data_IF_226478171830
#
_entry.id   IF_226478171830
#
_cell.length_a   1.000
_cell.length_b   1.000
_cell.length_c   1.000
_cell.angle_alpha   90.00
_cell.angle_beta   90.00
_cell.angle_gamma   90.00
#
_symmetry.space_group_name_H-M   'P 1'
#
loop_
_entity.id
_entity.type
_entity.pdbx_description
1 polymer ?
#
# COMPACT_ATOMS: atom_id res chain seq x y z
N UNK A 1 7.08 -11.77 -4.29
CA UNK A 1 5.53 -10.77 -4.30
C UNK A 1 5.17 -10.82 -5.76
N UNK A 2 3.81 -10.59 -6.18
CA UNK A 2 3.39 -10.25 -7.29
C UNK A 2 2.23 -8.98 -7.43
N UNK A 3 1.89 -8.60 -8.72
CA UNK A 3 0.85 -7.27 -9.19
C UNK A 3 0.08 -8.20 -8.90
N UNK A 4 -1.10 -7.54 -8.03
CA UNK A 4 -2.75 -7.62 -8.00
C UNK A 4 -3.38 -6.41 -8.86
N UNK A 5 -3.51 -6.02 -10.03
CA UNK A 5 -3.96 -5.14 -10.55
C UNK A 5 -4.38 -5.00 -11.54
N UNK A 6 -5.65 -4.04 -11.77
CA UNK A 6 -5.92 -3.99 -13.31
C UNK A 6 -5.18 -2.65 -14.26
N UNK A 7 -5.21 -1.78 -13.21
CA UNK A 7 -3.60 -0.69 -13.94
C UNK A 7 -2.40 -1.63 -14.03
N UNK A 8 -1.37 -1.06 -15.04
CA UNK A 8 0.15 -1.26 -15.03
C UNK A 8 0.82 -1.19 -13.56
N UNK A 9 1.92 -2.20 -13.13
CA UNK A 9 2.51 -1.38 -12.06
C UNK A 9 3.03 -0.19 -11.58
N UNK A 10 2.80 0.01 -10.66
CA UNK A 10 3.18 1.26 -10.29
C UNK A 10 2.30 2.33 -10.58
N UNK A 11 0.54 1.95 -11.26
CA UNK A 11 -0.21 2.80 -10.91
C UNK A 11 -0.90 2.85 -9.82
N UNK A 12 -2.13 4.52 -10.09
CA UNK A 12 -3.48 3.99 -8.55
C UNK A 12 -3.77 2.95 -8.59
N UNK A 13 -3.83 1.95 -8.88
CA UNK A 13 -4.99 0.85 -8.37
C UNK A 13 -4.21 -0.29 -8.96
N UNK A 14 -3.81 -1.36 -7.93
CA UNK A 14 -3.53 -2.91 -7.65
C UNK A 14 -2.62 -2.90 -6.33
N UNK A 15 -2.48 -4.02 -6.23
CA UNK A 15 -1.19 -4.02 -4.97
C UNK A 15 -0.34 -4.97 -5.36
N UNK A 16 0.72 -4.66 -4.36
CA UNK A 16 2.01 -5.94 -4.29
C UNK A 16 1.76 -6.76 -3.61
N UNK A 17 1.66 -8.00 -4.10
CA UNK A 17 0.83 -9.12 -2.59
C UNK A 17 2.14 -10.03 -2.78
N UNK A 18 1.90 -10.34 -1.08
CA UNK A 18 2.94 -11.91 -0.98
C UNK A 18 1.92 -13.04 -0.80
N UNK A 19 1.63 -14.19 -1.72
CA UNK A 19 0.70 -15.00 -1.12
C UNK A 19 1.41 -16.09 0.09
N UNK A 20 2.60 -15.94 0.13
CA UNK A 20 3.04 -17.20 1.09
C UNK A 20 2.70 -16.20 2.82
N UNK A 21 3.03 -15.20 2.59
CA UNK A 21 2.75 -14.54 3.56
C UNK A 21 1.19 -13.48 4.47
N UNK A 22 0.79 -13.09 2.72
CA UNK A 22 -0.38 -12.36 3.06
C UNK A 22 0.05 -10.93 3.05
N UNK A 23 1.24 -10.74 3.10
CA UNK A 23 1.90 -9.37 2.88
C UNK A 23 1.33 -8.31 1.69
N UNK A 24 0.54 -6.92 1.70
CA UNK A 24 0.75 -6.35 0.75
C UNK A 24 1.00 -5.02 0.63
N UNK A 25 0.99 -4.65 -0.71
CA UNK A 25 1.44 -2.55 -0.72
C UNK A 25 0.50 -2.47 -1.22
N UNK A 26 -0.25 -1.25 -0.87
CA UNK A 26 -1.73 -0.76 -2.11
C UNK A 26 -0.64 0.64 -2.18
N UNK A 27 -0.29 1.01 -3.61
CA UNK A 27 -0.19 2.86 -3.94
C UNK A 27 -1.52 3.36 -3.88
N UNK A 28 -1.55 4.32 -2.99
CA UNK A 28 -2.52 5.79 -3.08
C UNK A 28 -1.87 7.03 -3.21
N UNK A 29 -1.44 7.24 -4.48
CA UNK A 29 0.15 7.99 -4.66
C UNK A 29 -1.06 9.52 -4.77
N UNK A 30 -2.10 9.40 -5.28
CA UNK A 30 -3.23 10.77 -5.52
C UNK A 30 -3.74 10.88 -4.45
N UNK A 31 -4.27 10.29 -3.06
CA UNK A 31 -4.81 10.53 -2.26
C UNK A 31 -4.93 12.15 -1.50
N UNK A 32 -5.99 12.93 -1.38
CA UNK A 32 -6.47 14.30 -1.13
C UNK A 32 -5.22 14.64 0.11
N UNK A 33 -5.24 16.26 0.32
CA UNK A 33 -5.04 16.65 1.97
C UNK A 33 -6.62 16.25 3.08
N UNK A 34 -6.24 16.15 4.08
CA UNK A 34 -4.94 16.13 5.11
C UNK A 34 -4.40 14.90 4.60
N UNK A 35 -4.41 13.80 4.27
CA UNK A 35 -3.17 12.74 4.09
C UNK A 35 -1.98 12.97 3.52
N UNK A 36 -2.62 12.69 1.92
CA UNK A 36 -2.06 12.74 0.99
C UNK A 36 -1.01 11.90 0.35
N UNK A 37 -0.39 11.76 -0.50
CA UNK A 37 0.12 10.99 -0.74
C UNK A 37 0.80 9.91 -0.33
N UNK A 38 0.55 8.19 -0.36
CA UNK A 38 1.49 7.53 0.21
C UNK A 38 1.06 5.79 -0.36
N UNK A 39 1.68 4.78 0.77
CA UNK A 39 1.29 3.46 0.63
C UNK A 39 0.87 3.12 1.35
N UNK A 40 -0.12 1.93 1.22
CA UNK A 40 -0.47 1.62 2.44
C UNK A 40 0.03 -0.12 2.10
N UNK A 41 0.60 -0.28 3.78
CA UNK A 41 1.28 -1.67 3.91
C UNK A 41 0.64 -2.61 4.91
N UNK A 42 0.65 -3.66 4.47
CA UNK A 42 -0.18 -4.84 5.65
C UNK A 42 0.60 -5.81 5.47
N UNK A 43 1.37 -6.44 6.76
CA UNK A 43 2.61 -6.62 6.85
C UNK A 43 2.19 -8.69 7.04
N UNK A 44 0.47 -8.84 6.88
CA UNK A 44 0.09 -10.38 6.73
C UNK A 44 -1.16 -10.36 7.35
N UNK A 45 -2.27 -11.22 6.74
CA UNK A 45 -3.78 -11.24 7.78
C UNK A 45 -3.71 -11.19 8.86
N UNK A 46 -4.59 -10.78 9.48
CA UNK A 46 -5.16 -9.86 10.58
C UNK A 46 -4.34 -9.30 11.76
N UNK A 47 -3.15 -8.37 10.70
CA UNK A 47 -2.05 -7.72 11.27
C UNK A 47 -2.78 -6.18 10.66
N UNK A 48 -2.60 -5.35 11.80
CA UNK A 48 -2.78 -4.14 11.76
C UNK A 48 -1.70 -3.45 10.32
N UNK A 49 -2.38 -3.28 9.23
CA UNK A 49 -2.13 -1.82 8.02
C UNK A 49 -0.95 -0.68 8.64
N UNK A 50 -0.32 -0.10 8.04
CA UNK A 50 0.41 1.29 7.88
C UNK A 50 0.28 1.50 6.76
N UNK A 51 0.13 3.28 6.79
CA UNK A 51 0.84 4.35 6.20
C UNK A 51 2.19 4.84 5.75
N UNK A 52 3.17 4.73 4.44
CA UNK A 52 3.45 4.89 5.09
C UNK A 52 4.13 6.07 3.50
N UNK A 53 4.55 7.02 3.77
CA UNK A 53 4.33 8.56 3.41
C UNK A 53 5.96 8.73 2.79
N UNK A 54 6.15 9.41 1.42
CA UNK A 54 7.58 9.58 0.77
C UNK A 54 8.63 10.74 1.90
N UNK A 55 7.76 10.94 2.68
CA UNK A 55 8.82 11.84 3.31
C UNK A 55 9.61 10.98 4.76
N UNK A 56 8.86 9.60 4.48
CA UNK A 56 9.98 8.72 5.61
C UNK A 56 8.91 8.38 6.33
N UNK A 57 7.95 9.22 6.96
CA UNK A 57 7.31 9.23 8.02
C UNK A 57 5.79 7.86 7.87
N UNK A 58 5.12 7.27 8.98
CA UNK A 58 4.68 6.22 9.48
C UNK A 58 3.70 6.00 10.36
N UNK A 59 2.33 6.41 9.39
CA UNK A 59 1.08 6.39 10.34
C UNK A 59 0.75 4.97 10.63
N UNK A 60 -0.69 5.11 11.43
CA UNK A 60 -1.46 3.76 11.55
C UNK A 60 -2.25 3.81 10.13
N UNK A 61 -2.73 2.68 9.88
CA UNK A 61 -3.44 2.67 8.67
C UNK A 61 -5.24 2.91 8.84
#
# INVERSE_FOLDING_TARGET
>A
MEWRGQKPVGGDKGSWYDPKTGKSWHPDLNHQPPIGPHWDYTPGKGQPSWRVFPDGSILPG
#
